data_IF_305235121506
#
_entry.id   IF_305235121506
#
_cell.length_a   1.000
_cell.length_b   1.000
_cell.length_c   1.000
_cell.angle_alpha   90.00
_cell.angle_beta   90.00
_cell.angle_gamma   90.00
#
_symmetry.space_group_name_H-M   'P 1'
#
loop_
_entity.id
_entity.type
_entity.pdbx_description
1 polymer ?
#
# COMPACT_ATOMS: atom_id res chain seq x y z
N UNK A 1 -14.00 22.26 5.87
CA UNK A 1 -14.99 21.48 5.48
C UNK A 1 -15.15 19.94 6.73
N UNK A 2 -16.23 19.71 6.39
CA UNK A 2 -16.80 18.94 7.76
C UNK A 2 -16.15 17.60 6.80
N UNK A 3 -15.70 16.60 7.38
CA UNK A 3 -15.37 15.43 6.84
C UNK A 3 -16.78 14.15 6.26
N UNK A 4 -16.99 13.52 5.14
CA UNK A 4 -18.39 13.34 4.85
C UNK A 4 -18.19 11.56 5.15
N UNK A 5 -19.00 11.30 5.91
CA UNK A 5 -18.86 9.50 6.12
C UNK A 5 -19.61 8.97 4.53
N UNK A 6 -18.62 8.17 4.55
CA UNK A 6 -18.46 7.27 3.45
C UNK A 6 -18.92 5.91 4.12
N UNK A 7 -19.77 5.51 3.43
CA UNK A 7 -20.68 3.74 3.49
C UNK A 7 -20.15 3.03 2.02
N UNK A 8 -19.31 3.43 1.67
CA UNK A 8 -19.26 2.97 0.15
C UNK A 8 -18.37 1.36 0.52
N UNK A 9 -19.07 0.32 -0.49
CA UNK A 9 -18.95 -1.11 -0.12
C UNK A 9 -17.43 -1.75 -0.60
N UNK A 10 -17.16 -0.64 -1.41
CA UNK A 10 -15.90 -0.84 -2.72
C UNK A 10 -15.53 0.08 -3.34
N UNK A 11 -14.64 0.69 -4.06
CA UNK A 11 -13.44 0.62 -3.10
C UNK A 11 -14.55 1.97 -1.91
N UNK A 12 -13.08 1.94 -0.82
CA UNK A 12 -14.26 2.35 0.52
C UNK A 12 -13.30 3.39 1.65
N UNK A 13 -13.90 3.62 2.57
CA UNK A 13 -13.28 4.59 3.45
C UNK A 13 -11.55 4.39 4.03
N UNK A 14 -10.88 5.28 3.51
CA UNK A 14 -9.40 4.98 4.63
C UNK A 14 -9.14 5.66 5.71
N UNK A 15 -8.44 5.28 6.82
CA UNK A 15 -8.12 6.55 7.95
C UNK A 15 -7.25 7.62 7.50
N UNK A 16 -7.46 8.95 8.25
CA UNK A 16 -7.27 10.19 7.89
C UNK A 16 -5.62 9.74 8.05
N UNK A 17 -5.28 9.61 9.18
CA UNK A 17 -3.90 8.99 9.53
C UNK A 17 -3.13 9.11 7.85
N UNK A 18 -3.28 7.99 7.44
CA UNK A 18 -3.02 7.15 6.41
C UNK A 18 -3.01 8.28 4.90
N UNK A 19 -3.83 8.63 4.85
CA UNK A 19 -3.95 9.95 4.15
C UNK A 19 -3.12 11.38 3.45
N UNK A 20 -3.17 11.79 5.07
CA UNK A 20 -2.49 13.26 5.72
C UNK A 20 -0.63 12.29 5.49
N UNK A 21 -0.78 11.42 5.82
CA UNK A 21 1.21 10.90 5.43
C UNK A 21 0.78 10.67 4.05
N UNK A 22 0.30 10.41 3.27
CA UNK A 22 0.66 10.07 1.78
C UNK A 22 0.24 11.11 0.78
N UNK A 23 -0.47 12.24 1.48
CA UNK A 23 -0.37 13.31 0.93
C UNK A 23 0.86 14.04 0.96
N UNK A 24 1.23 14.37 2.64
CA UNK A 24 2.91 15.05 2.90
C UNK A 24 4.14 14.55 2.16
N UNK A 25 3.60 13.21 1.65
CA UNK A 25 4.97 12.12 1.05
C UNK A 25 4.98 12.48 -0.53
N UNK A 26 3.50 13.07 -0.86
CA UNK A 26 3.40 12.93 -2.76
C UNK A 26 4.59 13.47 -3.48
N UNK A 27 4.79 14.26 -3.16
CA UNK A 27 5.93 14.85 -4.25
C UNK A 27 7.75 14.50 -3.33
N UNK A 28 7.73 14.02 -2.56
CA UNK A 28 9.13 13.40 -1.82
C UNK A 28 9.00 12.02 -0.78
N UNK A 29 9.22 11.46 -1.16
CA UNK A 29 9.12 10.36 -0.10
C UNK A 29 9.94 10.09 0.93
N UNK A 30 9.54 10.12 1.92
CA UNK A 30 10.46 10.17 3.24
C UNK A 30 11.69 11.30 2.78
N UNK A 31 11.62 12.19 1.90
CA UNK A 31 13.22 13.04 1.69
C UNK A 31 14.10 12.75 0.32
N UNK A 32 13.78 11.64 -0.32
CA UNK A 32 13.90 11.24 -1.26
C UNK A 32 14.50 11.63 -2.27
N UNK A 33 13.57 12.81 -2.30
CA UNK A 33 13.86 13.85 -3.48
C UNK A 33 12.82 13.40 -4.66
N UNK A 34 12.47 12.38 -4.81
CA UNK A 34 11.28 11.75 -5.70
C UNK A 34 9.74 11.40 -5.16
N UNK A 35 8.78 11.48 -5.63
CA UNK A 35 7.49 10.89 -5.87
C UNK A 35 7.71 9.25 -5.72
N UNK A 36 6.63 8.15 -4.70
CA UNK A 36 6.80 7.10 -4.41
C UNK A 36 6.62 6.33 -5.94
N UNK A 37 5.70 7.29 -6.91
CA UNK A 37 5.46 6.79 -8.51
C UNK A 37 6.13 6.79 -9.54
N UNK A 38 7.10 7.61 -9.13
CA UNK A 38 8.21 8.03 -9.87
C UNK A 38 9.64 7.02 -9.51
N UNK A 39 9.42 6.49 -8.60
CA UNK A 39 10.63 5.41 -8.13
C UNK A 39 10.63 3.98 -9.04
N UNK A 40 11.27 3.49 -9.72
CA UNK A 40 11.67 2.60 -9.94
C UNK A 40 11.62 1.16 -9.10
N UNK A 41 10.65 0.60 -9.32
CA UNK A 41 10.66 -0.80 -8.58
C UNK A 41 11.27 -1.81 -8.22
N UNK A 42 12.60 -1.78 -8.95
CA UNK A 42 13.94 -1.92 -8.15
C UNK A 42 14.92 -1.48 -7.75
N UNK A 43 14.73 -0.39 -7.07
CA UNK A 43 15.02 0.89 -6.55
C UNK A 43 15.35 0.04 -4.90
N UNK A 44 16.42 0.38 -4.07
CA UNK A 44 16.21 0.00 -2.57
C UNK A 44 14.92 0.87 -1.96
N UNK A 45 14.98 1.98 -2.17
CA UNK A 45 13.85 2.59 -1.44
C UNK A 45 12.31 1.96 -1.97
N UNK A 46 12.24 1.87 -3.13
CA UNK A 46 10.85 0.95 -3.33
C UNK A 46 11.04 -0.43 -2.85
N UNK A 47 11.70 -1.35 -2.91
CA UNK A 47 12.20 -2.63 -2.32
C UNK A 47 11.85 -2.61 -0.31
N UNK A 48 12.72 -1.20 -0.40
CA UNK A 48 11.86 -1.44 1.30
C UNK A 48 10.28 -1.15 1.67
N UNK A 49 9.49 -0.73 0.40
CA UNK A 49 8.32 -0.41 0.73
C UNK A 49 7.75 -1.87 0.47
N UNK A 50 7.92 -2.46 -0.28
CA UNK A 50 7.07 -3.28 -0.77
C UNK A 50 7.44 -4.84 0.20
N UNK A 51 8.71 -4.61 0.70
CA UNK A 51 8.98 -5.82 2.42
C UNK A 51 8.35 -5.32 3.29
N UNK A 52 8.20 -4.44 3.77
CA UNK A 52 7.61 -4.11 4.59
C UNK A 52 6.48 -4.07 4.22
N UNK A 53 5.46 -3.87 3.86
CA UNK A 53 3.73 -3.93 3.02
C UNK A 53 3.48 -5.88 3.51
N UNK A 54 4.64 -6.63 3.07
CA UNK A 54 4.42 -8.03 2.94
C UNK A 54 4.61 -8.25 4.63
N UNK A 55 5.92 -8.00 5.14
CA UNK A 55 6.00 -8.21 6.67
C UNK A 55 4.99 -7.62 7.43
N UNK A 56 4.26 -6.49 7.42
CA UNK A 56 3.20 -6.16 8.28
C UNK A 56 1.56 -7.13 7.99
N UNK A 57 1.55 -7.47 6.55
CA UNK A 57 0.31 -8.52 6.34
C UNK A 57 1.08 -10.04 7.16
N UNK A 58 1.86 -10.24 6.79
CA UNK A 58 2.14 -11.77 7.69
C UNK A 58 1.92 -11.25 9.23
N UNK A 59 2.10 -10.28 9.71
CA UNK A 59 2.26 -9.88 11.23
C UNK A 59 1.30 -9.89 11.87
N UNK A 60 -0.30 -9.32 11.00
CA UNK A 60 -1.33 -8.84 11.24
C UNK A 60 -2.37 -10.02 11.06
N UNK A 61 -1.82 -11.19 10.16
CA UNK A 61 -2.44 -11.77 9.64
C UNK A 61 -1.90 -13.43 10.08
N UNK A 62 -0.90 -13.37 10.88
CA UNK A 62 -0.23 -14.47 11.26
C UNK A 62 0.58 -15.37 10.37
N UNK A 63 0.50 -14.75 8.60
CA UNK A 63 1.26 -16.17 7.69
C UNK A 63 2.49 -16.95 8.38
N UNK A 64 2.28 -17.84 8.18
CA UNK A 64 3.25 -18.77 8.20
C UNK A 64 4.38 -18.92 7.61
N UNK A 65 5.78 -19.02 7.45
CA UNK A 65 6.80 -19.04 6.63
C UNK A 65 6.65 -20.07 4.81
N UNK A 66 5.96 -21.03 5.69
CA UNK A 66 5.74 -21.98 4.43
C UNK A 66 4.43 -21.35 3.67
N UNK A 67 4.24 -20.37 3.70
CA UNK A 67 3.23 -19.44 2.85
C UNK A 67 3.98 -18.31 2.04
N UNK A 68 3.73 -18.16 0.75
CA UNK A 68 3.91 -17.15 -0.54
C UNK A 68 2.80 -16.17 -0.12
N UNK A 69 3.57 -15.18 -0.55
CA UNK A 69 2.78 -13.55 -0.28
C UNK A 69 2.73 -12.77 -1.94
N UNK A 70 1.64 -12.50 -2.75
CA UNK A 70 1.75 -12.00 -3.85
C UNK A 70 1.53 -11.01 -4.25
N UNK A 71 1.50 -10.11 -4.47
CA UNK A 71 0.56 -8.58 -4.94
C UNK A 71 0.50 -8.77 -6.65
N UNK A 72 -0.48 -9.14 -6.89
CA UNK A 72 -0.66 -9.27 -8.21
C UNK A 72 -2.09 -8.23 -8.65
N UNK A 73 -1.91 -7.71 -9.88
CA UNK A 73 -2.90 -7.10 -10.54
C UNK A 73 -4.08 -7.82 -11.04
N UNK A 74 -5.67 -7.19 -11.82
CA UNK A 74 -6.75 -7.84 -12.41
C UNK A 74 -7.55 -8.18 -11.11
N UNK A 75 -7.46 -8.03 -9.89
CA UNK A 75 -8.25 -7.95 -8.85
C UNK A 75 -8.36 -9.72 -8.47
N UNK A 76 -9.50 -9.68 -7.49
CA UNK A 76 -9.93 -10.81 -7.09
C UNK A 76 -10.45 -11.96 -8.29
N UNK A 77 -11.37 -10.88 -9.34
CA UNK A 77 -12.32 -11.60 -10.46
C UNK A 77 -11.12 -12.82 -11.17
N UNK A 78 -10.10 -11.93 -11.53
CA UNK A 78 -8.58 -12.66 -12.23
C UNK A 78 -8.24 -13.89 -12.15
N UNK A 79 -8.16 -13.98 -10.65
CA UNK A 79 -7.88 -15.33 -9.85
C UNK A 79 -8.40 -16.68 -10.13
N UNK A 80 -9.57 -16.45 -10.63
CA UNK A 80 -10.62 -17.78 -10.36
C UNK A 80 -11.18 -17.86 -12.28
N UNK A 81 -10.33 -17.02 -12.96
CA UNK A 81 -11.05 -17.34 -14.16
C UNK A 81 -10.24 -18.53 -15.10
#
# INVERSE_FOLDING_TARGET
MKRVYNFSAGPSMLPEEVLRQAGNEILSYKGCGQSVMEMSHRSSVFQSIIDRAESLLRDVMKIPDNYKVLFLQGGASSQFA
#
